data_IF_890609373120
#
_entry.id   IF_890609373120
#
_cell.length_a   1.000
_cell.length_b   1.000
_cell.length_c   1.000
_cell.angle_alpha   90.00
_cell.angle_beta   90.00
_cell.angle_gamma   90.00
#
_symmetry.space_group_name_H-M   'P 1'
#
loop_
_entity.id
_entity.type
_entity.pdbx_description
1 polymer ?
#
# COMPACT_ATOMS: atom_id res chain seq x y z
N UNK A 1 -23.76 11.58 -10.43
CA UNK A 1 -22.74 11.36 -9.30
C UNK A 1 -22.68 12.18 -8.44
N UNK A 2 -23.13 12.08 -7.24
CA UNK A 2 -22.41 12.85 -6.80
C UNK A 2 -20.91 12.92 -5.74
N UNK A 3 -20.34 14.07 -5.50
CA UNK A 3 -18.90 14.08 -5.61
C UNK A 3 -18.92 13.26 -4.22
N UNK A 4 -17.48 12.26 -4.12
CA UNK A 4 -17.74 11.06 -3.22
C UNK A 4 -16.81 12.26 -2.24
N UNK A 5 -17.79 12.57 -1.28
CA UNK A 5 -17.53 13.78 0.34
C UNK A 5 -16.44 13.10 0.67
N UNK A 6 -15.08 13.50 0.75
CA UNK A 6 -13.85 13.09 1.45
C UNK A 6 -14.40 14.09 3.11
N UNK A 7 -14.19 13.10 4.04
CA UNK A 7 -14.57 13.59 5.31
C UNK A 7 -13.94 14.76 5.64
N UNK A 8 -13.96 16.11 6.15
CA UNK A 8 -13.03 16.83 6.00
C UNK A 8 -12.59 17.74 5.58
N UNK A 9 -13.41 17.71 4.16
CA UNK A 9 -12.77 18.54 2.69
C UNK A 9 -14.29 19.37 2.67
N UNK A 10 -14.26 20.62 2.39
CA UNK A 10 -15.31 21.35 2.00
C UNK A 10 -15.72 20.80 0.40
N UNK A 11 -17.07 20.66 0.04
CA UNK A 11 -17.12 20.02 -1.30
C UNK A 11 -17.00 21.18 -2.67
N UNK A 12 -16.87 22.30 -2.00
CA UNK A 12 -16.56 23.53 -2.94
C UNK A 12 -15.45 23.25 -3.17
N UNK A 13 -14.48 23.03 -2.38
CA UNK A 13 -13.01 22.94 -2.30
C UNK A 13 -11.84 22.17 -3.71
N UNK A 14 -13.04 20.84 -3.66
CA UNK A 14 -12.61 19.66 -4.62
C UNK A 14 -12.54 20.64 -5.92
N UNK A 15 -13.55 21.54 -6.41
CA UNK A 15 -13.80 21.88 -8.00
C UNK A 15 -12.96 23.05 -8.22
N UNK A 16 -12.12 23.50 -6.72
CA UNK A 16 -11.41 24.43 -6.74
C UNK A 16 -10.24 24.51 -7.64
N UNK A 17 -9.38 25.07 -8.52
CA UNK A 17 -8.58 24.93 -9.91
C UNK A 17 -7.13 25.27 -8.62
N UNK A 18 -7.17 25.89 -7.52
CA UNK A 18 -5.99 26.02 -6.97
C UNK A 18 -6.19 24.94 -6.01
N UNK A 19 -6.80 24.23 -5.27
CA UNK A 19 -7.45 23.40 -4.44
C UNK A 19 -6.62 22.18 -4.90
N UNK A 20 -7.14 22.17 -5.96
CA UNK A 20 -6.51 20.72 -6.84
C UNK A 20 -5.16 20.90 -7.13
N UNK A 21 -4.41 22.09 -7.66
CA UNK A 21 -2.97 22.26 -8.16
C UNK A 21 -2.26 21.55 -6.72
N UNK A 22 -2.57 22.47 -5.49
CA UNK A 22 -1.92 22.45 -3.91
C UNK A 22 -2.27 21.10 -3.49
N UNK A 23 -2.87 20.58 -3.65
CA UNK A 23 -3.18 19.30 -3.37
C UNK A 23 -2.32 18.21 -4.22
N UNK A 24 -2.54 18.41 -5.60
CA UNK A 24 -1.08 16.97 -6.34
C UNK A 24 0.31 18.00 -5.77
N UNK A 25 0.49 19.05 -5.42
CA UNK A 25 2.07 19.43 -4.72
C UNK A 25 2.24 19.32 -3.92
N UNK A 26 1.09 18.83 -2.90
CA UNK A 26 1.37 18.18 -1.40
C UNK A 26 1.08 16.76 -1.54
N UNK A 27 0.63 16.01 -2.30
CA UNK A 27 0.47 14.23 -2.25
C UNK A 27 1.97 13.98 -3.50
N UNK A 28 2.56 14.53 -3.62
CA UNK A 28 4.43 14.33 -4.47
C UNK A 28 5.31 14.52 -3.53
N UNK A 29 5.09 15.49 -1.84
CA UNK A 29 5.87 15.39 -1.07
C UNK A 29 5.43 14.87 0.24
N UNK A 30 4.48 13.86 -0.24
CA UNK A 30 4.20 12.78 1.39
C UNK A 30 4.91 12.28 1.84
N UNK A 31 5.46 11.72 0.97
CA UNK A 31 6.95 10.30 1.16
C UNK A 31 8.11 11.13 2.19
N UNK A 32 7.86 12.65 2.29
CA UNK A 32 8.67 13.50 3.27
C UNK A 32 8.21 13.69 4.65
N UNK A 33 7.13 13.60 5.27
CA UNK A 33 6.29 13.34 6.28
C UNK A 33 5.74 11.97 6.38
N UNK A 34 6.13 11.28 5.98
CA UNK A 34 5.92 9.47 6.57
C UNK A 34 7.45 9.60 7.51
N UNK A 35 6.92 8.91 8.57
CA UNK A 35 7.21 8.75 9.51
C UNK A 35 8.19 8.19 9.21
N UNK A 36 9.40 8.35 9.85
CA UNK A 36 10.49 6.04 9.58
C UNK A 36 9.59 5.32 9.95
N UNK A 37 9.36 4.19 9.05
CA UNK A 37 8.99 3.07 9.51
C UNK A 37 9.30 2.33 11.01
N UNK A 38 8.46 2.74 11.96
CA UNK A 38 8.77 2.22 13.68
C UNK A 38 8.51 0.48 12.86
N UNK A 39 9.55 0.11 12.33
CA UNK A 39 9.96 -1.45 12.75
C UNK A 39 9.87 -1.83 14.04
N UNK A 40 8.67 -2.41 14.52
CA UNK A 40 8.36 -3.14 15.92
C UNK A 40 9.48 -4.37 15.81
N UNK A 41 10.59 -3.98 16.98
CA UNK A 41 11.04 -5.02 17.28
C UNK A 41 10.64 -5.94 17.48
N UNK A 42 10.23 -7.30 16.33
CA UNK A 42 10.33 -8.53 16.36
C UNK A 42 11.06 -8.92 17.40
N UNK A 43 10.91 -9.20 18.84
CA UNK A 43 11.38 -10.24 19.45
C UNK A 43 11.83 -12.07 18.93
N UNK A 44 12.94 -12.31 19.03
CA UNK A 44 13.85 -13.36 19.10
C UNK A 44 12.27 -14.49 19.10
N UNK A 45 11.37 -14.76 17.63
CA UNK A 45 10.81 -15.46 17.55
C UNK A 45 10.43 -14.85 15.79
N UNK A 46 10.67 -16.30 15.35
CA UNK A 46 10.47 -16.78 13.98
C UNK A 46 9.03 -16.44 13.54
N UNK A 47 9.20 -15.36 12.25
CA UNK A 47 7.90 -15.31 11.46
C UNK A 47 7.10 -16.81 11.21
N UNK A 48 6.44 -16.98 11.56
CA UNK A 48 5.86 -18.28 10.78
C UNK A 48 5.26 -18.34 9.77
N UNK A 49 6.26 -18.55 8.98
CA UNK A 49 6.12 -18.21 7.34
C UNK A 49 4.98 -19.35 6.47
N UNK A 50 3.32 -19.15 7.05
CA UNK A 50 2.47 -19.96 6.78
C UNK A 50 2.12 -19.47 5.39
N UNK A 51 2.88 -18.74 4.63
CA UNK A 51 2.45 -18.83 3.13
C UNK A 51 3.93 -19.34 2.20
N UNK A 52 4.34 -19.34 2.97
CA UNK A 52 6.02 -20.35 2.44
C UNK A 52 6.11 -21.09 1.99
N UNK A 53 5.38 -22.50 2.93
CA UNK A 53 4.89 -23.74 2.39
C UNK A 53 4.23 -23.98 1.57
N UNK A 54 3.61 -23.06 1.01
CA UNK A 54 2.33 -23.41 -0.24
C UNK A 54 3.20 -22.56 -1.39
N UNK A 55 3.75 -21.94 -1.02
CA UNK A 55 4.32 -21.21 -2.09
C UNK A 55 5.53 -22.24 -2.75
N UNK A 56 6.19 -23.24 -2.00
CA UNK A 56 7.18 -24.16 -2.40
C UNK A 56 6.62 -25.35 -2.93
N UNK A 57 5.62 -25.60 -2.36
CA UNK A 57 4.27 -26.95 -3.24
C UNK A 57 4.00 -26.41 -4.41
N UNK A 58 3.61 -25.13 -4.85
CA UNK A 58 2.98 -24.80 -5.62
C UNK A 58 4.01 -24.63 -6.71
N UNK A 59 5.32 -24.14 -6.22
CA UNK A 59 6.59 -24.80 -7.49
C UNK A 59 7.36 -25.54 -8.24
N UNK A 60 7.18 -26.49 -6.42
CA UNK A 60 7.59 -27.93 -6.95
C UNK A 60 6.54 -28.36 -8.11
N UNK A 61 5.16 -28.70 -8.07
CA UNK A 61 4.07 -28.90 -8.75
C UNK A 61 4.34 -28.26 -9.99
N UNK A 62 4.85 -27.09 -10.40
CA UNK A 62 5.19 -26.31 -11.95
C UNK A 62 6.72 -27.01 -12.45
N UNK A 63 7.66 -27.71 -11.67
CA UNK A 63 8.84 -27.54 -11.73
C UNK A 63 8.64 -29.56 -12.52
N UNK A 64 7.53 -30.25 -11.85
CA UNK A 64 7.21 -31.43 -12.31
C UNK A 64 6.44 -31.29 -13.57
N UNK A 65 5.58 -30.70 -13.57
CA UNK A 65 4.40 -30.33 -14.90
C UNK A 65 5.63 -29.39 -16.46
N UNK A 66 6.83 -28.83 -16.11
CA UNK A 66 7.95 -28.51 -17.47
C UNK A 66 8.64 -29.57 -17.52
N UNK A 67 9.43 -30.93 -16.67
CA UNK A 67 9.82 -31.48 -17.07
C UNK A 67 9.31 -33.38 -17.66
N UNK A 68 8.06 -33.08 -18.21
CA UNK A 68 6.98 -33.89 -18.69
C UNK A 68 6.28 -33.38 -20.19
#
# INVERSE_FOLDING_TARGET
MKPDTVPGIDPKLLEDPVFRRVMEDALAIQHRFAAEPVYAKTGKGYLKSEGVEELQRLKSKQKQSESK
#
